data_IF_684409027010
#
_entry.id   IF_684409027010
#
_cell.length_a   1.000
_cell.length_b   1.000
_cell.length_c   1.000
_cell.angle_alpha   90.00
_cell.angle_beta   90.00
_cell.angle_gamma   90.00
#
_symmetry.space_group_name_H-M   'P 1'
#
loop_
_entity.id
_entity.type
_entity.pdbx_description
1 polymer ?
#
# COMPACT_ATOMS: atom_id res chain seq x y z
N UNK A 1 -67.87 1.21 -104.86
CA UNK A 1 -68.90 0.50 -103.42
C UNK A 1 -68.38 -1.46 -103.33
N UNK A 2 -68.79 -1.75 -102.56
CA UNK A 2 -69.09 -3.22 -102.32
C UNK A 2 -67.93 -3.82 -101.13
N UNK A 3 -68.43 -4.15 -100.22
CA UNK A 3 -67.52 -4.60 -99.12
C UNK A 3 -68.21 -6.09 -98.48
N UNK A 4 -67.38 -7.29 -98.64
CA UNK A 4 -67.99 -8.13 -97.39
C UNK A 4 -66.26 -9.12 -97.83
N UNK A 5 -65.38 -9.65 -96.67
CA UNK A 5 -66.02 -10.43 -95.63
C UNK A 5 -65.88 -12.35 -96.35
N UNK A 6 -65.38 -13.00 -95.92
CA UNK A 6 -64.30 -13.32 -94.40
C UNK A 6 -63.17 -14.88 -95.16
N UNK A 7 -62.02 -15.34 -94.65
CA UNK A 7 -61.64 -15.07 -92.88
C UNK A 7 -60.47 -15.34 -92.81
N UNK A 8 -59.43 -16.03 -91.96
CA UNK A 8 -59.70 -16.72 -91.20
C UNK A 8 -57.92 -16.64 -90.76
N UNK A 9 -58.09 -17.32 -89.32
CA UNK A 9 -56.71 -17.60 -88.49
C UNK A 9 -55.45 -17.03 -88.28
N UNK A 10 -55.04 -17.55 -87.10
CA UNK A 10 -55.06 -17.72 -85.70
C UNK A 10 -53.97 -17.62 -84.83
N UNK A 11 -53.84 -16.82 -83.30
CA UNK A 11 -53.25 -17.00 -82.29
C UNK A 11 -51.55 -16.83 -82.37
N UNK A 12 -51.58 -15.76 -82.02
CA UNK A 12 -49.78 -15.41 -80.79
C UNK A 12 -49.89 -14.43 -80.31
N UNK A 13 -50.49 -13.83 -79.52
CA UNK A 13 -50.18 -13.69 -77.82
C UNK A 13 -48.84 -13.80 -77.22
N UNK A 14 -48.57 -12.83 -76.99
CA UNK A 14 -47.89 -12.73 -75.73
C UNK A 14 -46.85 -10.84 -75.16
N UNK A 15 -47.59 -10.55 -74.20
CA UNK A 15 -48.01 -9.34 -73.65
C UNK A 15 -46.62 -9.37 -72.46
N UNK A 16 -45.82 -8.16 -72.75
CA UNK A 16 -44.34 -8.37 -72.19
C UNK A 16 -44.44 -8.31 -71.14
N UNK A 17 -43.83 -9.27 -69.58
CA UNK A 17 -43.67 -9.93 -68.50
C UNK A 17 -43.22 -8.50 -67.64
N UNK A 18 -43.91 -7.50 -66.95
CA UNK A 18 -43.51 -6.69 -65.63
C UNK A 18 -43.16 -7.49 -64.22
N UNK A 19 -43.58 -8.76 -64.51
CA UNK A 19 -43.34 -9.12 -63.07
C UNK A 19 -42.12 -9.31 -62.07
N UNK A 20 -40.50 -9.60 -62.97
CA UNK A 20 -39.81 -10.03 -62.14
C UNK A 20 -38.99 -8.88 -61.35
N UNK A 21 -38.78 -7.75 -61.92
CA UNK A 21 -38.05 -7.10 -61.07
C UNK A 21 -38.40 -6.51 -59.46
N UNK A 22 -40.12 -6.91 -59.23
CA UNK A 22 -39.85 -6.45 -58.25
C UNK A 22 -39.79 -7.79 -56.89
N UNK A 23 -40.29 -8.98 -57.41
CA UNK A 23 -39.51 -9.83 -56.30
C UNK A 23 -38.79 -10.07 -55.91
N UNK A 24 -37.61 -9.83 -56.80
CA UNK A 24 -35.96 -9.29 -56.89
C UNK A 24 -35.91 -8.25 -55.79
N UNK A 25 -36.18 -7.19 -56.26
CA UNK A 25 -36.31 -6.13 -55.64
C UNK A 25 -37.15 -6.15 -53.95
N UNK A 26 -38.19 -7.36 -53.37
CA UNK A 26 -38.47 -7.59 -52.16
C UNK A 26 -37.56 -8.71 -51.49
N UNK A 27 -37.00 -9.51 -52.36
CA UNK A 27 -36.24 -10.44 -51.61
C UNK A 27 -34.74 -9.62 -51.33
N UNK A 28 -34.09 -8.41 -52.17
CA UNK A 28 -33.31 -8.43 -52.02
C UNK A 28 -33.51 -6.93 -50.57
N UNK A 29 -34.65 -6.38 -50.39
CA UNK A 29 -34.61 -5.60 -49.36
C UNK A 29 -34.81 -6.56 -48.00
N UNK A 30 -35.82 -8.05 -48.00
CA UNK A 30 -35.70 -8.50 -47.23
C UNK A 30 -33.97 -9.31 -46.15
N UNK A 31 -33.22 -9.25 -47.34
CA UNK A 31 -32.30 -9.47 -46.97
C UNK A 31 -30.93 -8.62 -46.35
N UNK A 32 -31.05 -7.66 -47.16
CA UNK A 32 -30.44 -6.51 -46.37
C UNK A 32 -30.75 -5.93 -45.06
N UNK A 33 -32.49 -6.27 -44.88
CA UNK A 33 -32.80 -5.65 -43.46
C UNK A 33 -31.80 -6.97 -42.96
N UNK A 34 -32.05 -8.57 -42.98
CA UNK A 34 -31.33 -9.59 -42.03
C UNK A 34 -30.05 -9.39 -41.32
N UNK A 35 -29.35 -8.86 -42.52
CA UNK A 35 -28.04 -8.43 -42.67
C UNK A 35 -27.83 -7.02 -41.34
N UNK A 36 -28.89 -6.01 -41.87
CA UNK A 36 -28.75 -5.03 -41.21
C UNK A 36 -28.80 -5.39 -39.13
N UNK A 37 -30.24 -5.88 -38.80
CA UNK A 37 -30.57 -6.91 -37.89
C UNK A 37 -29.29 -7.55 -37.45
N UNK A 38 -28.89 -8.46 -38.19
CA UNK A 38 -27.82 -9.22 -36.89
C UNK A 38 -26.24 -8.52 -36.84
N UNK A 39 -25.95 -7.85 -38.21
CA UNK A 39 -24.53 -6.92 -37.93
C UNK A 39 -25.26 -5.99 -36.42
N UNK A 40 -26.91 -5.54 -36.09
CA UNK A 40 -26.44 -4.47 -35.13
C UNK A 40 -26.85 -5.58 -34.03
N UNK A 41 -27.26 -6.50 -33.86
CA UNK A 41 -27.30 -7.74 -32.45
C UNK A 41 -25.78 -7.91 -32.41
N UNK A 42 -25.00 -7.60 -33.24
CA UNK A 42 -23.50 -8.65 -32.99
C UNK A 42 -22.55 -7.10 -32.36
N UNK A 43 -22.85 -5.75 -32.68
CA UNK A 43 -22.00 -4.67 -32.53
C UNK A 43 -23.02 -4.60 -31.16
N UNK A 44 -24.24 -4.75 -30.44
CA UNK A 44 -24.57 -3.95 -29.37
C UNK A 44 -24.20 -5.14 -28.46
N UNK A 45 -24.02 -6.60 -28.33
CA UNK A 45 -23.70 -7.79 -28.21
C UNK A 45 -21.91 -7.42 -27.34
N UNK A 46 -21.30 -6.80 -28.30
CA UNK A 46 -19.63 -6.48 -28.49
C UNK A 46 -19.65 -5.57 -27.54
N UNK A 47 -20.72 -4.47 -27.41
CA UNK A 47 -20.66 -3.43 -26.61
C UNK A 47 -20.93 -3.71 -25.67
N UNK A 48 -22.01 -4.71 -25.03
CA UNK A 48 -22.28 -5.00 -23.79
C UNK A 48 -21.38 -6.11 -23.20
N UNK A 49 -20.91 -6.61 -23.92
CA UNK A 49 -19.30 -7.68 -23.38
C UNK A 49 -18.61 -6.53 -23.14
N UNK A 50 -18.22 -6.06 -23.88
CA UNK A 50 -17.31 -4.72 -23.69
C UNK A 50 -17.60 -4.15 -22.46
N UNK A 51 -18.37 -3.54 -21.87
CA UNK A 51 -18.81 -2.52 -21.02
C UNK A 51 -18.87 -3.70 -19.80
N UNK A 52 -19.55 -4.84 -19.59
CA UNK A 52 -19.59 -5.61 -18.24
C UNK A 52 -17.93 -6.06 -18.00
N UNK A 53 -17.18 -6.60 -19.16
CA UNK A 53 -15.89 -6.77 -18.71
C UNK A 53 -15.02 -5.56 -18.45
N UNK A 54 -15.17 -4.42 -18.70
CA UNK A 54 -14.30 -3.17 -18.08
C UNK A 54 -15.30 -2.99 -17.03
N UNK A 55 -16.54 -2.60 -16.30
CA UNK A 55 -17.10 -2.72 -15.15
C UNK A 55 -16.42 -3.60 -14.28
N UNK A 56 -16.57 -4.99 -14.17
CA UNK A 56 -15.99 -5.92 -13.53
C UNK A 56 -14.36 -5.66 -13.08
N UNK A 57 -13.30 -5.28 -14.48
CA UNK A 57 -12.03 -4.87 -14.47
C UNK A 57 -12.10 -3.41 -13.22
N UNK A 58 -12.81 -2.73 -13.14
CA UNK A 58 -12.83 -1.31 -12.46
C UNK A 58 -13.24 -2.06 -10.76
N UNK A 59 -14.32 -2.85 -10.70
CA UNK A 59 -14.69 -3.15 -9.36
C UNK A 59 -13.45 -4.18 -8.80
N UNK A 60 -12.90 -4.64 -9.79
CA UNK A 60 -11.41 -5.35 -9.32
C UNK A 60 -10.80 -4.55 -8.95
N UNK A 61 -10.04 -3.83 -9.75
CA UNK A 61 -9.29 -2.73 -9.19
C UNK A 61 -9.88 -1.79 -7.81
N UNK A 62 -10.93 -1.73 -7.15
CA UNK A 62 -11.04 -1.59 -6.27
C UNK A 62 -11.33 -1.88 -5.21
N UNK A 63 -11.36 -3.28 -5.61
CA UNK A 63 -11.00 -4.51 -4.25
C UNK A 63 -9.71 -4.33 -3.65
N UNK A 64 -8.13 -4.60 -5.25
CA UNK A 64 -7.23 -4.58 -4.71
C UNK A 64 -6.85 -3.39 -4.20
N UNK A 65 -7.17 -2.30 -4.30
CA UNK A 65 -7.00 -1.25 -4.00
C UNK A 65 -7.73 -1.05 -2.15
N UNK A 66 -8.50 -1.96 -1.83
CA UNK A 66 -8.77 -2.06 -0.53
C UNK A 66 -8.34 -2.63 0.14
N UNK A 67 -7.70 -4.23 -0.59
CA UNK A 67 -7.09 -4.94 0.45
C UNK A 67 -5.53 -4.51 0.33
N UNK A 68 -5.30 -3.73 -1.08
CA UNK A 68 -3.62 -3.67 -0.39
C UNK A 68 -3.28 -2.49 0.80
N UNK A 69 -4.40 -1.89 0.76
CA UNK A 69 -4.52 -0.43 2.25
C UNK A 69 -4.59 -1.14 3.24
N UNK A 70 -5.47 -2.43 3.69
CA UNK A 70 -5.95 -2.81 4.64
C UNK A 70 -4.22 -3.68 4.76
N UNK A 71 -3.92 -4.57 3.81
CA UNK A 71 -2.70 -4.93 3.92
C UNK A 71 -1.07 -3.83 4.67
N UNK A 72 -1.58 -2.87 4.15
CA UNK A 72 -0.25 -1.63 3.99
C UNK A 72 -0.27 -1.43 5.91
N UNK A 73 -1.71 -1.35 6.05
CA UNK A 73 -1.86 -1.11 8.01
C UNK A 73 -1.78 -1.79 8.48
N UNK A 74 -1.79 -3.18 8.52
CA UNK A 74 -1.62 -4.60 8.47
C UNK A 74 0.28 -4.19 9.40
N UNK A 75 0.68 -4.34 8.11
CA UNK A 75 2.48 -4.11 7.58
C UNK A 75 2.85 -3.23 8.22
N UNK A 76 2.16 -1.98 8.66
CA UNK A 76 2.60 -0.62 9.70
C UNK A 76 2.49 -0.64 10.80
N UNK A 77 1.58 -1.63 11.42
CA UNK A 77 1.52 -1.98 12.74
C UNK A 77 2.14 -2.91 13.17
N UNK A 78 2.39 -4.25 12.31
CA UNK A 78 3.67 -4.92 13.14
C UNK A 78 4.80 -4.50 12.57
N UNK A 79 5.16 -3.48 11.52
CA UNK A 79 6.55 -2.82 11.46
C UNK A 79 6.93 -1.86 12.74
N UNK A 80 5.94 -0.88 13.13
CA UNK A 80 5.97 -0.25 14.62
C UNK A 80 6.39 -1.16 15.80
N UNK A 81 5.73 -2.17 15.58
CA UNK A 81 5.57 -3.31 16.97
C UNK A 81 6.96 -3.85 16.98
N UNK A 82 7.81 -4.27 15.99
CA UNK A 82 8.42 -4.86 15.85
C UNK A 82 9.61 -4.12 16.45
N UNK A 83 9.16 -2.80 15.79
CA UNK A 83 10.74 -1.26 16.38
C UNK A 83 10.67 -1.19 17.99
N UNK A 84 9.02 -1.41 18.06
CA UNK A 84 9.38 -0.94 19.95
C UNK A 84 9.49 -1.92 20.59
N UNK A 85 9.12 -2.98 20.38
CA UNK A 85 9.86 -4.53 21.23
C UNK A 85 11.56 -4.49 21.01
N UNK A 86 11.98 -4.22 19.74
CA UNK A 86 13.28 -4.14 19.93
C UNK A 86 14.29 -3.35 20.43
N UNK A 87 13.33 -1.85 20.46
CA UNK A 87 13.96 -1.09 21.20
C UNK A 87 14.09 -1.22 22.76
N UNK A 88 12.84 -1.59 22.65
CA UNK A 88 12.58 -1.68 24.58
C UNK A 88 13.42 -2.94 24.96
N UNK A 89 13.65 -3.51 24.29
CA UNK A 89 14.53 -5.02 24.72
C UNK A 89 16.52 -4.46 24.35
N UNK A 90 16.59 -3.74 23.55
CA UNK A 90 17.86 -2.68 23.78
C UNK A 90 18.04 -2.21 25.12
N UNK A 91 16.74 -1.44 25.50
CA UNK A 91 17.50 -0.89 27.08
C UNK A 91 17.34 -1.58 28.36
N UNK A 92 16.21 -2.57 27.89
CA UNK A 92 16.76 -3.73 29.22
C UNK A 92 17.72 -4.47 28.52
N UNK A 93 18.45 -4.57 27.87
CA UNK A 93 19.62 -5.48 27.72
C UNK A 93 20.85 -4.57 27.98
N UNK A 94 20.91 -3.26 28.07
CA UNK A 94 21.57 -2.35 28.88
C UNK A 94 21.39 -2.54 30.17
N UNK A 95 20.32 -2.30 30.74
CA UNK A 95 19.98 -2.37 32.28
C UNK A 95 20.63 -3.64 32.76
N UNK A 96 20.53 -4.68 32.18
CA UNK A 96 20.70 -6.02 32.78
C UNK A 96 22.68 -5.87 32.22
N UNK A 97 23.27 -5.32 31.59
CA UNK A 97 24.56 -5.71 31.23
C UNK A 97 25.46 -4.28 32.13
N UNK A 98 24.61 -3.21 32.57
CA UNK A 98 25.36 -2.56 33.75
C UNK A 98 25.44 -3.29 34.79
N UNK A 99 24.84 -3.90 35.09
CA UNK A 99 24.94 -5.31 36.43
C UNK A 99 26.22 -6.25 36.25
N UNK A 100 26.19 -6.82 35.24
CA UNK A 100 26.80 -7.77 34.50
C UNK A 100 28.13 -7.69 34.11
N UNK A 101 28.86 -6.80 34.12
CA UNK A 101 30.03 -6.50 33.79
C UNK A 101 30.77 -6.30 32.94
N UNK A 102 31.70 -6.36 32.12
CA UNK A 102 32.43 -5.62 31.05
C UNK A 102 31.94 -5.61 29.95
N UNK A 103 32.20 -4.57 29.13
CA UNK A 103 31.43 -4.41 27.75
C UNK A 103 32.05 -5.03 26.61
N UNK A 104 31.00 -6.25 26.27
CA UNK A 104 31.00 -6.46 24.44
C UNK A 104 30.71 -5.99 23.49
N UNK A 105 31.10 -6.01 22.40
CA UNK A 105 30.60 -4.99 21.57
C UNK A 105 29.01 -5.38 21.03
N UNK A 106 27.68 -4.81 21.25
CA UNK A 106 26.34 -5.70 21.63
C UNK A 106 25.74 -6.06 20.22
N UNK A 107 25.53 -6.94 19.42
CA UNK A 107 25.04 -7.02 18.70
C UNK A 107 23.75 -6.40 18.37
N UNK A 108 22.82 -6.43 19.46
CA UNK A 108 21.66 -5.64 19.54
C UNK A 108 21.64 -4.26 19.21
N UNK A 109 22.42 -3.79 18.99
CA UNK A 109 22.35 -2.44 18.25
C UNK A 109 22.29 -2.28 16.93
N UNK A 110 23.31 -3.63 16.35
CA UNK A 110 23.36 -3.95 15.05
C UNK A 110 22.33 -4.49 14.30
N UNK A 111 21.54 -5.37 14.82
CA UNK A 111 19.82 -5.52 14.46
C UNK A 111 18.85 -4.65 14.89
N UNK A 112 18.91 -3.89 15.36
CA UNK A 112 17.82 -2.49 15.60
C UNK A 112 18.15 -1.81 14.50
N UNK A 113 19.44 -1.50 13.94
CA UNK A 113 19.93 -0.46 12.67
C UNK A 113 19.33 -0.96 11.58
N UNK A 114 19.58 -2.74 11.63
CA UNK A 114 18.90 -3.32 10.78
C UNK A 114 17.49 -3.30 10.17
N UNK A 115 16.92 -3.85 11.57
CA UNK A 115 15.09 -3.89 11.40
C UNK A 115 14.93 -2.45 11.62
N UNK A 116 15.70 -1.10 11.40
CA UNK A 116 15.42 0.02 10.66
C UNK A 116 14.93 -0.04 9.40
N UNK A 117 15.98 0.04 9.10
CA UNK A 117 16.73 -0.30 7.44
C UNK A 117 15.20 -1.74 6.81
N UNK A 118 15.16 -2.60 7.22
CA UNK A 118 14.23 -2.97 6.58
C UNK A 118 13.05 -2.83 6.73
N UNK A 119 12.39 -1.85 7.94
CA UNK A 119 11.04 -1.61 8.34
C UNK A 119 10.75 -0.18 7.87
N UNK A 120 11.77 0.39 6.91
CA UNK A 120 11.84 1.76 6.85
C UNK A 120 10.69 2.16 6.02
N UNK A 121 10.12 1.45 4.64
CA UNK A 121 8.64 1.44 3.92
C UNK A 121 7.69 1.56 4.82
N UNK A 122 7.46 0.87 6.01
CA UNK A 122 6.43 1.41 6.45
C UNK A 122 6.73 2.18 8.18
N UNK A 123 7.40 2.96 8.22
CA UNK A 123 7.35 4.17 9.26
C UNK A 123 7.59 5.48 8.65
N UNK A 124 6.99 5.98 9.39
CA UNK A 124 7.07 7.77 9.11
C UNK A 124 8.23 8.63 9.27
N UNK A 125 8.86 9.63 8.30
CA UNK A 125 10.37 9.90 9.09
C UNK A 125 10.35 10.35 10.30
N UNK A 126 9.51 11.09 10.96
CA UNK A 126 9.73 11.38 12.17
C UNK A 126 9.62 9.94 12.96
N UNK A 127 9.11 8.57 12.48
CA UNK A 127 9.40 7.74 13.78
C UNK A 127 10.62 7.32 13.27
N UNK A 128 11.19 6.94 12.59
CA UNK A 128 12.63 6.32 11.84
C UNK A 128 13.69 7.71 12.61
N UNK A 129 13.40 8.81 12.66
CA UNK A 129 14.40 9.41 13.02
C UNK A 129 13.57 9.42 14.94
N UNK A 130 13.52 9.45 15.33
CA UNK A 130 12.94 8.62 17.16
C UNK A 130 13.67 7.82 17.45
N UNK A 131 12.80 6.34 16.84
CA UNK A 131 13.67 5.47 16.71
C UNK A 131 15.40 5.16 17.02
N UNK A 132 15.99 5.97 15.85
CA UNK A 132 17.81 6.00 15.81
C UNK A 132 17.68 6.64 16.43
N UNK A 133 17.40 7.96 17.39
CA UNK A 133 17.82 9.03 18.53
C UNK A 133 17.16 8.06 19.75
N UNK A 134 16.53 6.74 20.10
CA UNK A 134 16.50 5.88 20.75
C UNK A 134 17.54 5.52 21.06
N UNK A 135 17.74 4.43 20.32
CA UNK A 135 19.15 3.91 20.05
C UNK A 135 19.92 4.34 20.72
N UNK A 136 20.54 5.40 19.91
CA UNK A 136 21.62 6.77 20.03
C UNK A 136 22.16 6.69 21.52
N UNK A 137 20.82 7.25 22.24
CA UNK A 137 21.07 7.94 23.71
C UNK A 137 21.04 6.64 24.65
N UNK A 138 20.25 5.02 24.09
CA UNK A 138 20.71 4.06 24.92
C UNK A 138 22.34 4.04 25.20
N UNK A 139 22.86 4.08 23.88
CA UNK A 139 24.18 3.21 23.08
C UNK A 139 25.22 4.77 24.64
N UNK A 140 24.67 6.31 24.24
CA UNK A 140 25.15 7.24 25.14
C UNK A 140 25.63 6.92 26.31
N UNK A 141 24.12 6.46 27.24
CA UNK A 141 24.28 6.36 28.83
C UNK A 141 25.20 5.15 28.84
N UNK A 142 24.44 4.38 27.95
CA UNK A 142 25.72 2.89 28.49
C UNK A 142 27.43 3.32 28.40
N UNK A 143 28.06 3.96 27.28
CA UNK A 143 29.38 5.03 27.31
C UNK A 143 29.38 5.71 28.48
N UNK A 144 28.62 6.77 28.89
CA UNK A 144 28.77 7.44 29.99
C UNK A 144 28.91 6.83 31.49
N UNK A 145 28.14 5.83 31.76
CA UNK A 145 28.48 5.15 32.43
C UNK A 145 29.05 4.48 33.01
N UNK A 146 30.01 3.66 31.90
CA UNK A 146 30.98 2.48 31.72
C UNK A 146 32.53 3.81 31.69
N UNK A 147 32.21 5.10 31.09
CA UNK A 147 33.55 5.47 31.41
C UNK A 147 33.68 5.73 32.60
N UNK A 148 32.65 6.77 33.62
CA UNK A 148 32.72 6.92 35.10
C UNK A 148 32.89 5.78 35.50
N UNK A 149 32.74 4.29 35.27
CA UNK A 149 33.16 3.40 36.38
C UNK A 149 34.75 3.27 35.98
N UNK A 150 35.29 3.73 35.03
CA UNK A 150 36.75 3.45 34.46
C UNK A 150 37.32 4.79 34.96
N UNK A 151 37.29 5.98 34.94
CA UNK A 151 37.57 6.77 35.65
C UNK A 151 37.93 6.73 37.30
N UNK A 152 37.55 6.17 37.73
CA UNK A 152 37.54 5.36 39.11
C UNK A 152 36.00 5.77 40.06
N UNK A 153 35.97 4.36 40.86
CA UNK A 153 34.07 4.95 41.64
C UNK A 153 33.74 6.29 41.95
N UNK A 154 32.70 6.85 41.58
CA UNK A 154 32.68 7.88 42.12
C UNK A 154 32.07 8.00 43.48
N UNK A 155 33.05 8.67 45.04
CA UNK A 155 32.81 9.16 45.82
C UNK A 155 31.50 8.55 46.41
N UNK A 156 31.14 7.51 47.43
CA UNK A 156 29.96 7.40 47.73
C UNK A 156 29.59 8.43 48.66
N UNK A 157 30.50 9.40 49.32
CA UNK A 157 29.49 10.51 49.93
C UNK A 157 29.41 11.65 48.79
N UNK A 158 29.86 11.59 47.51
CA UNK A 158 29.48 12.68 46.47
C UNK A 158 28.30 13.71 46.75
N UNK A 159 26.95 12.92 47.19
CA UNK A 159 25.90 13.84 47.29
C UNK A 159 26.16 14.39 48.65
N UNK A 160 26.92 14.26 49.24
CA UNK A 160 26.57 14.88 50.35
C UNK A 160 27.43 16.39 50.58
N UNK A 161 28.54 15.94 49.74
CA UNK A 161 29.71 17.25 49.09
C UNK A 161 29.33 18.01 47.96
N UNK A 162 28.49 18.92 47.85
CA UNK A 162 27.33 19.63 47.15
C UNK A 162 28.43 20.21 45.96
N UNK A 163 29.53 20.57 46.70
CA UNK A 163 30.70 21.25 45.49
C UNK A 163 30.83 20.72 44.18
N UNK A 164 31.14 19.46 43.75
CA UNK A 164 31.56 18.86 42.47
C UNK A 164 30.74 17.18 42.33
N UNK A 165 29.74 17.30 41.89
CA UNK A 165 29.28 16.33 41.36
C UNK A 165 30.33 15.65 40.00
N UNK A 166 29.84 14.15 39.82
CA UNK A 166 30.71 13.87 38.62
C UNK A 166 30.23 15.09 36.91
N UNK A 167 31.25 15.48 36.50
CA UNK A 167 31.11 15.63 34.93
C UNK A 167 30.12 15.33 34.29
N UNK A 168 30.26 13.92 34.21
CA UNK A 168 29.13 13.40 33.49
C UNK A 168 27.80 13.21 33.40
N UNK A 169 26.98 13.60 34.78
CA UNK A 169 26.10 13.35 35.28
C UNK A 169 25.16 14.69 34.92
N UNK A 170 25.61 15.78 34.25
CA UNK A 170 24.45 16.51 33.70
C UNK A 170 24.00 16.22 32.32
N UNK A 171 25.43 15.47 31.19
CA UNK A 171 25.12 14.89 29.94
C UNK A 171 24.07 13.78 30.63
N UNK A 172 24.25 12.92 31.60
CA UNK A 172 23.69 11.84 31.70
C UNK A 172 22.35 11.91 31.60
N UNK A 173 22.10 12.69 32.61
CA UNK A 173 20.85 13.03 33.38
C UNK A 173 19.90 13.93 31.60
N UNK A 174 20.81 14.99 31.09
CA UNK A 174 20.12 15.17 29.83
C UNK A 174 19.51 14.23 29.07
N UNK A 175 20.83 12.94 28.36
CA UNK A 175 20.87 11.92 27.51
C UNK A 175 19.15 10.81 28.33
N UNK A 176 19.00 10.73 29.37
CA UNK A 176 18.05 9.62 30.34
C UNK A 176 16.70 10.44 29.92
N UNK A 177 16.83 12.07 29.89
CA UNK A 177 15.31 12.83 29.92
C UNK A 177 15.08 12.85 28.40
N UNK A 178 15.90 13.33 27.56
CA UNK A 178 15.30 12.73 25.73
C UNK A 178 14.75 11.34 25.58
N UNK A 179 15.59 10.20 26.31
CA UNK A 179 15.09 9.08 26.05
C UNK A 179 13.83 8.95 26.85
N UNK A 180 13.20 9.32 27.93
CA UNK A 180 12.21 9.43 28.49
C UNK A 180 10.85 10.21 27.15
N UNK A 181 11.78 11.21 26.71
CA UNK A 181 10.86 11.69 25.73
C UNK A 181 10.74 11.06 24.55
N UNK A 182 11.20 9.98 24.06
CA UNK A 182 11.41 9.40 22.86
C UNK A 182 10.50 8.26 23.22
N UNK A 183 10.97 7.23 24.25
CA UNK A 183 10.00 6.49 24.56
C UNK A 183 8.26 6.92 24.77
N UNK A 184 7.78 8.06 25.53
CA UNK A 184 6.55 8.98 25.32
C UNK A 184 6.31 9.08 23.82
N UNK A 185 6.94 9.69 22.60
CA UNK A 185 6.72 9.78 21.68
C UNK A 185 6.35 8.69 20.95
N UNK A 186 7.49 7.41 20.98
CA UNK A 186 7.21 6.32 20.13
C UNK A 186 5.43 5.43 20.79
N UNK A 187 5.63 4.94 22.11
CA UNK A 187 4.66 4.68 22.75
C UNK A 187 3.26 5.13 22.44
N UNK A 188 3.33 6.73 22.24
CA UNK A 188 1.76 7.38 21.66
C UNK A 188 1.37 6.95 20.69
N UNK A 189 2.49 7.16 19.83
CA UNK A 189 2.45 6.72 18.07
C UNK A 189 1.88 5.35 17.81
N UNK A 190 2.45 4.41 18.08
CA UNK A 190 2.30 2.72 18.40
C UNK A 190 0.70 2.67 18.99
N UNK A 191 0.42 3.26 20.01
CA UNK A 191 -0.62 3.14 20.42
C UNK A 191 -1.96 3.88 19.61
N UNK A 192 -1.63 5.50 19.33
CA UNK A 192 -2.82 5.74 18.46
C UNK A 192 -2.46 5.11 16.95
N UNK A 193 -1.50 4.34 16.26
CA UNK A 193 -1.61 3.35 15.01
C UNK A 193 -2.73 1.70 15.25
N UNK A 194 -1.94 1.38 16.33
CA UNK A 194 -2.89 0.39 16.90
C UNK A 194 -4.42 0.83 17.00
N UNK A 195 -4.37 1.63 17.17
CA UNK A 195 -6.45 2.09 17.30
C UNK A 195 -6.89 2.50 15.72
N UNK A 196 -5.94 2.46 15.05
CA UNK A 196 -6.44 3.41 13.76
C UNK A 196 -6.38 4.72 13.66
N UNK A 197 -5.80 5.74 15.04
CA UNK A 197 -6.11 7.35 15.41
C UNK A 197 -5.10 7.94 14.13
N UNK A 198 -4.33 6.95 13.75
CA UNK A 198 -3.59 7.93 12.52
C UNK A 198 -2.97 6.85 11.24
N UNK A 199 -3.67 7.57 10.43
CA UNK A 199 -3.45 7.25 9.12
C UNK A 199 -3.41 8.73 8.96
#
# INVERSE_FOLDING_TARGET
MGSKRRAAAVAADSIPQRGSLCADFAHLSSLTAMISDTVAVGVLTFLGTGTATAAGLWQWQRAQAREARAQFRTQRVEALREVWEALSDLEEAQRTSLTGGPAVADPRLTQVNLLLLRRSPFLRPDEQEWAQAFAQHVTEIDTLIRAQALDGQPDPEWWHTTAQGPRSMGVLATAAGELQLLRRKLGKRYAAVVRGDSD
#
